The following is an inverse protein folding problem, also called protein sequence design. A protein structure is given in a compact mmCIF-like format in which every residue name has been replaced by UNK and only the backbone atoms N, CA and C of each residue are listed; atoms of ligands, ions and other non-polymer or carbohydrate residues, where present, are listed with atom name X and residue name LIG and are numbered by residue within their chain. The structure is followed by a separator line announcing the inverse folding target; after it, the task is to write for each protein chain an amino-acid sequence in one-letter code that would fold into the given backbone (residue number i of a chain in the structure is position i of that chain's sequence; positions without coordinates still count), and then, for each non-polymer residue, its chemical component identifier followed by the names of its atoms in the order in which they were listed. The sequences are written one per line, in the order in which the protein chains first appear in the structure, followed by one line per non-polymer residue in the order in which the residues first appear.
data_IF_427208372282
#
_entry.id   IF_427208372282
#
_cell.length_a   1.000
_cell.length_b   1.000
_cell.length_c   1.000
_cell.angle_alpha   90.00
_cell.angle_beta   90.00
_cell.angle_gamma   90.00
#
_symmetry.space_group_name_H-M   'P 1'
#
loop_
_entity.id
_entity.type
_entity.pdbx_description
1 polymer ?
#
# COMPACT_ATOMS: atom_id res chain seq x y z
N UNK A 1 4.12 -15.71 -8.00
CA UNK A 1 3.99 -14.85 -7.18
C UNK A 1 3.65 -13.46 -7.87
N UNK A 2 2.38 -12.43 -7.03
CA UNK A 2 2.61 -11.58 -7.59
C UNK A 2 2.34 -9.99 -6.50
N UNK A 3 3.05 -9.12 -7.46
CA UNK A 3 3.67 -7.42 -6.75
C UNK A 3 1.85 -6.69 -6.67
N UNK A 4 1.47 -6.05 -5.70
CA UNK A 4 0.59 -5.10 -6.26
C UNK A 4 1.45 -3.98 -5.36
N UNK A 5 0.99 -3.10 -6.03
CA UNK A 5 1.75 -1.61 -5.70
C UNK A 5 0.52 -0.71 -5.68
N UNK A 6 0.22 0.18 -4.26
CA UNK A 6 -0.74 0.84 -3.88
C UNK A 6 -0.16 2.48 -3.56
N UNK A 7 -0.33 3.38 -4.35
CA UNK A 7 0.39 4.53 -3.89
C UNK A 7 -1.06 5.74 -3.92
N UNK A 8 -0.46 6.64 -2.98
CA UNK A 8 -1.75 7.68 -2.37
C UNK A 8 -0.81 8.83 -2.24
N UNK A 9 -1.49 9.81 -1.96
CA UNK A 9 -1.05 11.16 -1.42
C UNK A 9 -1.10 11.03 -0.05
N UNK A 10 -1.65 10.72 0.35
CA UNK A 10 -2.19 10.95 2.29
C UNK A 10 -1.97 9.28 2.65
N UNK A 11 -1.56 9.76 4.34
CA UNK A 11 -1.83 8.35 4.69
C UNK A 11 -2.80 7.25 5.16
N UNK A 12 -4.04 8.66 5.37
CA UNK A 12 -5.36 7.90 5.79
C UNK A 12 -5.89 7.10 4.32
N UNK A 13 -5.21 7.95 3.18
CA UNK A 13 -6.11 7.04 1.95
C UNK A 13 -5.28 6.27 1.76
N UNK A 14 -3.96 5.93 1.95
CA UNK A 14 -3.18 4.97 1.64
C UNK A 14 -3.44 3.72 2.71
N UNK A 15 -4.30 4.26 4.04
CA UNK A 15 -4.55 2.99 4.75
C UNK A 15 -5.86 2.52 4.54
N UNK A 16 -6.62 3.24 3.94
CA UNK A 16 -7.78 2.83 3.15
C UNK A 16 -7.85 2.13 2.37
N UNK A 17 -6.78 2.49 1.31
CA UNK A 17 -7.04 1.39 0.44
C UNK A 17 -6.26 0.28 0.09
N UNK A 18 -5.29 0.56 1.68
CA UNK A 18 -4.52 -1.01 1.65
C UNK A 18 -5.21 -1.81 2.59
N UNK A 19 -5.88 -1.87 3.57
CA UNK A 19 -7.28 -2.45 4.19
C UNK A 19 -8.46 -3.16 3.42
N UNK A 20 -8.52 -1.85 2.28
CA UNK A 20 -9.54 -2.56 1.81
C UNK A 20 -9.19 -3.58 0.93
N UNK A 21 -7.94 -3.17 -0.05
CA UNK A 21 -7.19 -4.71 -0.61
C UNK A 21 -7.10 -5.54 -0.08
N UNK A 22 -6.37 -5.80 1.65
CA UNK A 22 -6.66 -7.12 2.09
C UNK A 22 -7.67 -7.31 2.28
N UNK A 23 -8.54 -7.04 2.68
CA UNK A 23 -9.87 -7.67 2.60
C UNK A 23 -10.70 -8.37 1.51
N UNK A 24 -10.47 -7.49 0.54
CA UNK A 24 -11.01 -8.21 -0.76
C UNK A 24 -10.38 -9.49 -1.02
N UNK A 25 -8.60 -9.24 -0.54
CA UNK A 25 -7.79 -10.43 -1.23
C UNK A 25 -7.84 -12.18 -0.15
N UNK A 26 -8.61 -11.38 1.08
CA UNK A 26 -9.02 -12.45 2.10
C UNK A 26 -10.21 -13.23 1.75
N UNK A 27 -10.97 -12.45 1.55
CA UNK A 27 -12.31 -12.94 0.46
C UNK A 27 -11.64 -13.64 -0.91
N UNK A 28 -11.16 -13.54 -1.71
CA UNK A 28 -11.15 -14.94 -2.70
C UNK A 28 -10.10 -15.91 -2.36
N UNK A 29 -9.28 -15.74 -0.82
CA UNK A 29 -8.61 -16.55 -0.83
C UNK A 29 -7.07 -16.53 -0.95
N UNK A 30 -6.73 -15.32 -1.25
CA UNK A 30 -5.29 -15.17 -2.02
C UNK A 30 -4.35 -14.83 -0.48
N UNK A 31 -3.44 -15.41 -1.05
CA UNK A 31 -2.37 -15.55 0.53
C UNK A 31 -1.48 -14.26 -0.01
N UNK A 32 -1.07 -13.28 1.86
CA UNK A 32 -0.57 -12.51 1.27
C UNK A 32 1.13 -12.87 1.98
N UNK A 33 2.46 -12.73 1.62
CA UNK A 33 3.62 -13.39 1.77
C UNK A 33 4.32 -11.97 2.43
N UNK A 34 4.25 -10.77 1.82
CA UNK A 34 4.97 -9.90 2.69
C UNK A 34 4.23 -8.45 2.43
N UNK A 35 4.45 -7.56 3.19
CA UNK A 35 4.33 -6.38 2.65
C UNK A 35 4.98 -5.03 3.27
N UNK A 36 5.58 -4.34 2.22
CA UNK A 36 6.59 -3.53 2.20
C UNK A 36 6.10 -1.71 2.60
N UNK A 37 5.94 -1.24 2.99
CA UNK A 37 5.55 0.04 3.54
C UNK A 37 6.52 0.91 2.88
N UNK A 38 6.70 1.87 1.91
CA UNK A 38 7.50 2.82 1.51
C UNK A 38 7.16 4.19 1.60
N UNK A 39 7.62 5.17 2.23
CA UNK A 39 7.30 6.49 2.89
C UNK A 39 8.33 7.27 2.39
N UNK A 40 7.92 8.57 1.63
CA UNK A 40 8.56 9.58 1.50
C UNK A 40 8.88 10.28 2.60
N UNK A 41 10.57 10.33 3.40
CA UNK A 41 10.40 10.84 4.29
C UNK A 41 11.16 12.08 4.20
N UNK A 42 11.17 12.83 3.11
CA UNK A 42 11.93 14.13 2.49
C UNK A 42 10.37 14.93 2.25
N UNK A 43 9.55 15.75 2.77
CA UNK A 43 9.06 16.49 2.30
C UNK A 43 9.07 18.04 2.38
N UNK A 44 9.76 18.67 1.20
CA UNK A 44 9.84 19.76 1.71
C UNK A 44 8.16 20.67 1.58
N UNK A 45 8.18 21.56 2.01
CA UNK A 45 6.78 22.41 1.81
C UNK A 45 5.76 22.49 0.61
N UNK A 46 6.54 22.24 -0.37
CA UNK A 46 5.73 21.70 -1.81
C UNK A 46 5.63 20.36 -2.34
N UNK A 47 6.66 19.87 -1.41
CA UNK A 47 5.95 18.42 -1.92
C UNK A 47 4.74 17.35 -1.64
N UNK A 48 3.91 17.18 -2.11
CA UNK A 48 3.07 16.08 -1.54
C UNK A 48 3.66 14.82 -1.19
N UNK A 49 3.70 14.55 0.23
CA UNK A 49 4.02 13.13 0.54
C UNK A 49 3.24 12.04 -0.43
N UNK A 50 3.96 11.03 -1.00
CA UNK A 50 3.65 10.17 -1.35
C UNK A 50 4.05 8.95 -0.53
N UNK A 51 3.08 7.97 -0.55
CA UNK A 51 3.25 6.98 0.40
C UNK A 51 3.04 5.65 -0.34
N UNK A 52 3.26 4.98 -0.55
CA UNK A 52 3.48 3.86 -1.59
C UNK A 52 3.52 2.00 -0.76
N UNK A 53 2.87 1.01 -1.04
CA UNK A 53 2.69 0.02 -0.34
C UNK A 53 3.38 -1.10 -1.34
N UNK A 54 3.87 -1.68 -1.16
CA UNK A 54 3.95 -2.59 -1.89
C UNK A 54 3.34 -4.30 -1.27
N UNK A 55 2.57 -5.04 -1.94
CA UNK A 55 2.04 -5.81 -1.49
C UNK A 55 2.70 -7.19 -2.32
N UNK A 56 3.32 -8.48 -1.26
CA UNK A 56 3.57 -9.24 -2.24
C UNK A 56 2.88 -10.08 -2.12
N UNK A 57 2.45 -11.05 -2.86
CA UNK A 57 1.35 -12.11 -2.45
C UNK A 57 1.67 -13.61 -3.52
N UNK A 58 1.54 -14.70 -3.23
CA UNK A 58 1.71 -15.86 -3.57
C UNK A 58 1.38 -16.11 -5.22
#
# INVERSE_FOLDING_TARGET
MKVNMICKNRYWELEEAVNNFLRRATSIGEKIMDIKFSGEGNYSAYSTARCSVMIIME
#
